data_IF_336446166534
#
_entry.id   IF_336446166534
#
_cell.length_a   1.000
_cell.length_b   1.000
_cell.length_c   1.000
_cell.angle_alpha   90.00
_cell.angle_beta   90.00
_cell.angle_gamma   90.00
#
_symmetry.space_group_name_H-M   'P 1'
#
loop_
_entity.id
_entity.type
_entity.pdbx_description
1 polymer ?
#
# COMPACT_ATOMS: atom_id res chain seq x y z
N UNK A 1 -9.61 10.91 -39.22
CA UNK A 1 -7.93 9.56 -38.80
C UNK A 1 -7.11 10.28 -38.50
N UNK A 2 -6.57 11.66 -38.73
CA UNK A 2 -5.92 12.43 -37.79
C UNK A 2 -6.11 12.57 -36.50
N UNK A 3 -7.28 13.17 -36.13
CA UNK A 3 -8.08 13.17 -34.96
C UNK A 3 -7.89 12.15 -33.82
N UNK A 4 -8.18 11.06 -33.93
CA UNK A 4 -8.38 9.74 -33.55
C UNK A 4 -7.02 9.32 -33.43
N UNK A 5 -5.70 9.67 -33.87
CA UNK A 5 -4.85 9.19 -33.83
C UNK A 5 -3.82 9.81 -32.53
N UNK A 6 -4.15 11.19 -32.60
CA UNK A 6 -3.53 12.36 -31.76
C UNK A 6 -4.31 12.08 -30.30
N UNK A 7 -6.03 11.62 -30.32
CA UNK A 7 -6.57 11.36 -28.96
C UNK A 7 -5.62 10.38 -28.47
N UNK A 8 -5.73 8.97 -29.22
CA UNK A 8 -5.16 7.26 -29.07
C UNK A 8 -3.10 8.31 -28.06
N UNK A 9 -2.60 8.66 -28.95
CA UNK A 9 -1.57 9.21 -28.19
C UNK A 9 -1.41 9.60 -27.21
N UNK A 10 -2.69 10.57 -26.21
CA UNK A 10 -2.91 11.29 -25.51
C UNK A 10 -3.29 10.42 -24.06
N UNK A 11 -3.97 9.47 -24.67
CA UNK A 11 -4.70 8.48 -23.43
C UNK A 11 -3.70 7.36 -22.79
N UNK A 12 -2.38 7.41 -24.06
CA UNK A 12 -1.81 6.40 -24.06
C UNK A 12 -0.70 6.42 -22.75
N UNK A 13 -0.18 8.24 -23.52
CA UNK A 13 0.33 8.91 -22.37
C UNK A 13 -0.03 9.28 -21.10
N UNK A 14 -0.95 9.60 -20.86
CA UNK A 14 -1.69 9.52 -19.95
C UNK A 14 -1.90 8.46 -18.78
N UNK A 15 -1.44 6.98 -19.56
CA UNK A 15 -1.75 5.91 -18.74
C UNK A 15 -0.60 5.98 -18.80
N UNK A 16 0.60 5.54 -19.18
CA UNK A 16 2.18 5.44 -18.50
C UNK A 16 2.52 6.55 -17.50
N UNK A 17 2.23 7.92 -17.60
CA UNK A 17 2.21 8.63 -16.59
C UNK A 17 1.90 8.14 -15.11
N UNK A 18 0.18 7.70 -15.34
CA UNK A 18 -0.12 6.79 -14.55
C UNK A 18 0.39 6.01 -13.21
N UNK A 19 0.60 5.44 -15.00
CA UNK A 19 1.55 3.38 -14.74
C UNK A 19 3.01 3.99 -13.79
N UNK A 20 3.42 4.86 -14.18
CA UNK A 20 5.07 4.92 -13.88
C UNK A 20 5.47 5.61 -12.95
N UNK A 21 4.19 6.35 -12.00
CA UNK A 21 4.36 7.78 -10.82
C UNK A 21 3.75 6.45 -9.90
N UNK A 22 3.86 5.46 -9.72
CA UNK A 22 3.06 4.46 -8.82
C UNK A 22 4.42 4.13 -7.97
N UNK A 23 4.91 4.26 -6.83
CA UNK A 23 5.97 3.62 -6.25
C UNK A 23 5.34 2.11 -6.14
N UNK A 24 6.53 1.33 -6.73
CA UNK A 24 7.00 0.00 -7.00
C UNK A 24 8.16 -0.87 -6.25
N UNK A 25 7.28 -1.78 -4.93
CA UNK A 25 8.24 -2.29 -4.07
C UNK A 25 8.24 -3.42 -4.51
N UNK A 26 10.05 -3.58 -4.64
CA UNK A 26 9.99 -5.10 -4.76
C UNK A 26 10.53 -6.05 -3.68
N UNK A 27 11.29 -6.60 -3.93
CA UNK A 27 11.91 -8.26 -3.56
C UNK A 27 13.33 -7.32 -2.96
N UNK A 28 14.23 -7.50 -2.06
CA UNK A 28 15.52 -7.44 -1.82
C UNK A 28 16.52 -8.14 -1.22
N UNK A 29 17.42 -7.91 -1.67
CA UNK A 29 19.16 -8.52 -1.00
C UNK A 29 19.40 -7.58 -0.61
N UNK A 30 20.86 -8.36 0.33
CA UNK A 30 21.20 -7.37 0.87
C UNK A 30 21.19 -6.27 2.14
N UNK A 31 20.05 -6.52 2.40
CA UNK A 31 19.26 -5.85 3.37
C UNK A 31 20.26 -5.73 4.88
N UNK A 32 20.25 -4.90 5.66
CA UNK A 32 20.73 -5.35 7.13
C UNK A 32 20.06 -6.41 7.84
N UNK A 33 20.74 -6.91 8.56
CA UNK A 33 20.31 -8.10 9.23
C UNK A 33 18.77 -8.24 9.62
N UNK A 34 17.90 -9.08 9.23
CA UNK A 34 16.55 -8.56 9.78
C UNK A 34 16.29 -8.82 11.26
N UNK A 35 15.57 -8.06 12.33
CA UNK A 35 14.96 -8.44 13.61
C UNK A 35 15.25 -9.51 13.85
N UNK A 36 16.19 -10.14 14.62
CA UNK A 36 16.37 -11.34 15.52
C UNK A 36 17.14 -12.35 14.51
N UNK A 37 16.98 -12.67 13.47
CA UNK A 37 17.99 -13.05 12.47
C UNK A 37 19.09 -13.04 11.85
N UNK A 38 19.43 -13.87 11.35
CA UNK A 38 20.69 -13.57 10.28
C UNK A 38 20.45 -13.06 8.74
N UNK A 39 18.87 -13.10 8.67
CA UNK A 39 18.36 -13.39 7.52
C UNK A 39 18.83 -11.83 6.73
N UNK A 40 19.37 -11.64 5.29
CA UNK A 40 18.89 -10.24 4.54
C UNK A 40 18.43 -10.01 3.51
N UNK A 41 17.44 -10.79 3.23
CA UNK A 41 16.41 -10.51 2.15
C UNK A 41 14.99 -11.25 2.66
N UNK A 42 14.08 -10.61 1.70
CA UNK A 42 12.44 -10.90 1.51
C UNK A 42 12.12 -11.79 0.47
N UNK A 43 13.09 -11.82 -0.10
CA UNK A 43 12.76 -13.22 -1.38
C UNK A 43 11.99 -14.40 -0.88
N UNK A 44 11.00 -14.90 -0.86
CA UNK A 44 10.43 -15.98 -1.33
C UNK A 44 9.26 -16.16 0.11
N UNK A 45 8.84 -14.84 0.64
CA UNK A 45 8.04 -14.77 1.53
C UNK A 45 7.11 -13.00 1.69
N UNK A 46 8.21 -12.12 1.59
CA UNK A 46 7.68 -10.98 1.71
C UNK A 46 6.93 -9.94 0.72
N UNK A 47 6.20 -11.25 0.11
CA UNK A 47 5.69 -10.20 -1.32
C UNK A 47 4.09 -9.38 -0.76
N UNK A 48 3.46 -10.23 0.35
CA UNK A 48 2.41 -9.36 0.78
C UNK A 48 2.70 -8.21 1.50
N UNK A 49 4.06 -7.91 2.53
CA UNK A 49 4.43 -6.72 2.85
C UNK A 49 4.87 -5.69 1.76
N UNK A 50 5.48 -6.51 0.85
CA UNK A 50 5.87 -5.43 0.04
C UNK A 50 4.32 -4.59 -0.97
N UNK A 51 3.06 -5.76 -1.26
CA UNK A 51 1.90 -5.20 -1.91
C UNK A 51 1.39 -4.70 -0.90
N UNK A 52 1.05 -4.29 0.43
CA UNK A 52 0.54 -3.64 1.27
C UNK A 52 1.68 -2.02 1.57
N UNK A 53 2.59 -2.51 1.19
CA UNK A 53 3.79 -0.76 1.17
C UNK A 53 3.33 0.08 0.04
N UNK A 54 3.10 -1.03 -1.10
CA UNK A 54 2.91 -0.47 -2.13
C UNK A 54 1.42 0.43 -2.00
N UNK A 55 0.17 0.07 -1.69
CA UNK A 55 -1.06 0.37 -1.04
C UNK A 55 -0.64 1.26 -0.22
N UNK A 56 -0.34 1.58 0.68
CA UNK A 56 -0.13 2.35 1.71
C UNK A 56 0.43 3.87 1.11
N UNK A 57 1.76 3.26 0.38
CA UNK A 57 2.33 4.26 -0.64
C UNK A 57 1.62 5.33 -1.40
N UNK A 58 0.60 4.51 -2.33
CA UNK A 58 -0.07 5.18 -3.44
C UNK A 58 -1.07 5.58 -2.61
N UNK A 59 -1.86 5.66 -1.47
CA UNK A 59 -2.46 6.35 -0.48
C UNK A 59 -1.77 7.42 0.15
N UNK A 60 -0.63 7.67 0.38
CA UNK A 60 -0.05 8.44 0.77
C UNK A 60 0.02 9.67 -0.55
N UNK A 61 0.50 9.18 -1.52
CA UNK A 61 0.41 10.37 -2.62
C UNK A 61 -0.61 10.61 -2.90
N UNK A 62 -1.88 9.98 -3.34
CA UNK A 62 -2.93 10.67 -3.29
C UNK A 62 -3.38 11.92 -2.48
N UNK A 63 -2.76 11.55 -0.92
CA UNK A 63 -3.72 12.71 0.15
C UNK A 63 -3.00 13.76 -0.12
N UNK A 64 -1.27 13.89 -0.41
CA UNK A 64 -0.42 14.68 -0.49
C UNK A 64 -0.33 15.22 -1.44
N UNK A 65 -0.32 14.48 -2.91
CA UNK A 65 0.24 14.83 -4.13
C UNK A 65 -1.13 15.00 -5.05
N UNK A 66 -2.30 14.27 -4.83
CA UNK A 66 -3.03 14.17 -5.35
C UNK A 66 -3.12 13.08 -6.96
N UNK A 67 -3.94 12.74 -7.61
CA UNK A 67 -3.73 12.11 -8.55
C UNK A 67 -3.50 12.30 -10.12
N UNK A 68 -1.87 12.22 -9.94
CA UNK A 68 -0.68 12.51 -11.44
C UNK A 68 -1.00 13.83 -11.79
N UNK A 69 -1.51 14.60 -11.11
CA UNK A 69 -1.65 16.49 -11.08
C UNK A 69 0.27 16.82 -10.54
N UNK A 70 0.72 16.35 -9.77
CA UNK A 70 2.40 16.42 -9.46
C UNK A 70 3.15 16.20 -10.26
N UNK A 71 2.78 15.33 -11.13
CA UNK A 71 3.93 14.84 -12.62
C UNK A 71 4.15 16.13 -13.68
N UNK A 72 2.83 16.74 -13.62
CA UNK A 72 3.03 17.96 -14.41
C UNK A 72 3.65 18.75 -13.88
N UNK A 73 3.71 19.01 -13.00
CA UNK A 73 4.88 20.58 -12.18
C UNK A 73 6.15 19.79 -11.37
N UNK A 74 7.27 20.45 -11.92
CA UNK A 74 8.39 20.26 -12.05
C UNK A 74 9.65 20.54 -10.36
N UNK A 75 9.17 21.09 -9.79
CA UNK A 75 9.94 21.23 -8.22
C UNK A 75 9.07 21.10 -6.82
N UNK A 76 8.11 21.04 -6.71
CA UNK A 76 7.66 20.86 -5.49
C UNK A 76 7.00 19.85 -5.07
N UNK A 77 6.69 19.17 -6.28
CA UNK A 77 6.16 17.60 -6.03
C UNK A 77 7.23 16.46 -5.86
N UNK A 78 8.32 17.13 -6.17
CA UNK A 78 9.56 16.08 -6.29
C UNK A 78 9.94 15.47 -4.70
N UNK A 79 10.19 16.85 -3.95
CA UNK A 79 10.20 16.35 -2.53
C UNK A 79 9.51 16.27 -1.87
N UNK A 80 7.94 16.07 -1.56
CA UNK A 80 7.43 15.55 -1.51
C UNK A 80 7.12 14.12 -1.81
N UNK A 81 6.97 13.82 -2.66
CA UNK A 81 7.56 12.37 -3.45
C UNK A 81 8.60 11.74 -2.70
N UNK A 82 9.84 12.46 -2.57
CA UNK A 82 10.93 11.87 -1.87
C UNK A 82 10.95 11.50 -0.42
N UNK A 83 10.27 12.52 0.22
CA UNK A 83 9.93 12.56 1.63
C UNK A 83 8.62 10.92 1.61
N UNK A 84 8.24 10.43 0.95
CA UNK A 84 6.84 9.82 1.14
C UNK A 84 7.77 8.19 0.87
N UNK A 85 8.24 8.21 -0.49
CA UNK A 85 9.74 7.39 -0.79
C UNK A 85 10.31 6.80 0.24
N UNK A 86 11.34 7.90 1.00
CA UNK A 86 12.08 7.39 1.98
C UNK A 86 11.55 6.96 3.09
N UNK A 87 9.77 6.47 3.70
CA UNK A 87 8.96 6.24 4.82
C UNK A 87 9.21 4.78 4.36
N UNK A 88 9.01 4.21 2.96
CA UNK A 88 9.25 2.95 2.74
C UNK A 88 10.77 2.59 2.68
N UNK A 89 11.75 3.01 2.70
CA UNK A 89 13.28 2.56 2.72
C UNK A 89 13.03 1.07 3.59
N UNK A 90 14.64 0.62 3.16
CA UNK A 90 14.72 -0.82 3.38
C UNK A 90 15.58 -0.27 4.50
N UNK A 91 15.65 0.46 5.30
CA UNK A 91 16.68 0.79 6.42
C UNK A 91 15.98 0.48 7.85
N UNK A 92 16.62 -0.08 8.94
CA UNK A 92 16.07 0.05 10.08
C UNK A 92 15.11 1.01 10.88
N UNK A 93 15.52 2.12 10.17
CA UNK A 93 14.98 3.54 10.87
C UNK A 93 13.35 4.10 9.90
N UNK A 94 13.47 3.12 8.29
CA UNK A 94 12.40 3.70 7.82
C UNK A 94 11.02 3.00 9.10
N UNK A 95 9.80 3.91 8.81
CA UNK A 95 8.99 3.84 9.51
C UNK A 95 7.71 3.07 8.96
N UNK A 96 7.68 3.00 7.65
CA UNK A 96 6.95 1.92 6.60
C UNK A 96 8.05 1.25 6.10
N UNK A 97 9.20 0.92 6.29
CA UNK A 97 10.06 0.17 6.12
C UNK A 97 9.98 -1.48 6.31
N UNK A 98 10.57 -2.27 5.81
CA UNK A 98 10.26 -3.70 5.84
C UNK A 98 10.80 -3.97 7.97
N UNK A 99 12.37 -3.51 7.81
CA UNK A 99 12.70 -3.77 9.28
C UNK A 99 11.56 -3.92 10.28
N UNK A 100 11.24 -1.96 9.83
CA UNK A 100 9.99 -1.71 11.16
C UNK A 100 8.43 -3.00 11.68
N UNK A 101 8.21 -3.15 9.94
CA UNK A 101 6.69 -4.28 9.76
C UNK A 101 7.02 -5.65 11.09
N UNK A 102 8.27 -5.92 10.55
CA UNK A 102 8.90 -7.59 11.30
C UNK A 102 9.22 -6.87 12.55
N UNK A 103 9.35 -5.94 12.87
CA UNK A 103 9.96 -5.47 14.55
C UNK A 103 8.19 -5.65 15.24
N UNK A 104 7.58 -5.02 14.48
CA UNK A 104 6.13 -5.04 15.12
C UNK A 104 5.02 -6.19 15.13
N UNK A 105 5.25 -7.16 14.12
CA UNK A 105 4.72 -8.59 13.90
C UNK A 105 5.85 -9.67 14.74
N UNK A 106 7.04 -9.11 15.29
CA UNK A 106 7.65 -10.21 16.45
C UNK A 106 6.93 -9.63 17.96
N UNK A 107 7.10 -8.16 18.16
CA UNK A 107 6.93 -7.59 19.43
C UNK A 107 5.22 -8.20 19.90
N UNK A 108 4.45 -7.99 18.95
CA UNK A 108 3.39 -7.71 19.03
C UNK A 108 2.43 -9.56 18.74
N UNK A 109 3.10 -10.34 17.92
CA UNK A 109 2.37 -11.21 17.33
C UNK A 109 3.26 -12.77 17.87
N UNK A 110 4.49 -12.31 17.74
CA UNK A 110 5.60 -13.38 18.36
C UNK A 110 5.45 -14.12 16.86
N UNK A 111 5.46 -13.50 15.59
CA UNK A 111 5.61 -14.01 14.10
C UNK A 111 7.07 -14.12 13.88
N UNK A 112 8.14 -14.91 13.24
CA UNK A 112 9.25 -15.32 13.00
C UNK A 112 9.33 -14.43 11.79
N UNK A 113 10.95 -13.80 11.32
CA UNK A 113 10.90 -13.58 10.02
C UNK A 113 10.91 -14.81 8.95
N UNK A 114 10.35 -14.61 7.43
CA UNK A 114 10.67 -15.68 6.88
C UNK A 114 9.10 -16.18 6.76
N UNK A 115 7.63 -15.66 7.53
CA UNK A 115 6.41 -16.57 7.29
C UNK A 115 5.83 -15.52 6.11
N UNK A 116 4.72 -16.18 5.72
CA UNK A 116 3.83 -15.66 4.61
C UNK A 116 2.58 -14.86 5.30
N UNK A 117 2.40 -13.96 4.69
CA UNK A 117 0.89 -12.95 5.39
C UNK A 117 0.08 -13.05 4.80
N UNK A 118 -0.66 -13.13 5.30
CA UNK A 118 -2.41 -12.86 4.52
C UNK A 118 -2.54 -11.89 4.33
N UNK A 119 -3.16 -10.76 3.50
CA UNK A 119 -3.71 -9.40 3.15
C UNK A 119 -3.75 -8.71 4.67
N UNK A 120 -4.98 -8.97 5.51
CA UNK A 120 -5.94 -8.31 6.55
C UNK A 120 -4.69 -8.71 7.45
N UNK A 121 -3.95 -9.37 7.90
CA UNK A 121 -2.56 -9.33 8.91
C UNK A 121 -0.95 -8.88 8.25
N UNK A 122 -0.96 -8.50 6.80
CA UNK A 122 -0.04 -7.42 6.67
C UNK A 122 -0.22 -6.19 7.00
N UNK A 123 -1.62 -5.78 6.48
CA UNK A 123 -2.04 -4.74 6.45
C UNK A 123 -2.36 -4.16 8.39
N UNK A 124 -2.55 -5.22 9.27
CA UNK A 124 -2.76 -4.78 10.17
C UNK A 124 -1.35 -4.45 10.92
N UNK A 125 0.22 -4.80 10.89
CA UNK A 125 1.19 -4.09 10.87
C UNK A 125 1.27 -2.57 10.84
N UNK A 126 0.60 -1.83 9.75
CA UNK A 126 0.56 -0.74 9.48
C UNK A 126 -0.25 0.48 10.56
N UNK A 127 -1.11 -0.44 10.84
CA UNK A 127 -2.11 0.39 11.79
C UNK A 127 -1.46 1.85 12.78
N UNK A 128 -0.53 1.11 13.02
CA UNK A 128 0.12 1.98 14.09
C UNK A 128 1.93 2.52 13.51
N UNK A 129 2.17 2.72 12.32
CA UNK A 129 3.29 2.92 11.63
C UNK A 129 2.61 4.29 10.79
N UNK A 130 1.58 4.32 10.21
CA UNK A 130 1.12 5.24 9.48
C UNK A 130 0.94 6.76 10.47
N UNK A 131 1.54 7.60 10.86
CA UNK A 131 1.27 8.95 11.06
C UNK A 131 0.46 9.69 10.11
N UNK A 132 -1.20 10.28 10.83
CA UNK A 132 -1.65 11.27 9.93
C UNK A 132 -3.07 10.10 8.71
N UNK A 133 -2.44 8.72 8.89
CA UNK A 133 -3.55 8.13 8.19
C UNK A 133 -4.11 7.30 8.87
N UNK A 134 -5.21 7.40 8.93
CA UNK A 134 -6.39 5.92 10.04
C UNK A 134 -6.30 4.82 8.92
N UNK A 135 -5.92 3.85 9.39
CA UNK A 135 -6.63 2.64 8.74
C UNK A 135 -7.60 1.59 9.53
N UNK A 136 -8.77 1.09 8.29
CA UNK A 136 -9.98 0.37 8.75
C UNK A 136 -9.89 -0.45 7.94
N UNK A 137 -10.35 -1.80 8.20
CA UNK A 137 -10.45 -2.86 7.01
C UNK A 137 -11.22 -3.78 7.92
N UNK A 138 -12.44 -4.27 6.97
CA UNK A 138 -13.27 -5.50 7.19
C UNK A 138 -13.08 -6.62 6.72
N UNK A 139 -13.51 -7.93 7.15
CA UNK A 139 -13.05 -9.46 6.48
C UNK A 139 -14.43 -10.27 6.20
N UNK A 140 -15.63 -9.58 6.42
CA UNK A 140 -17.06 -10.34 6.07
C UNK A 140 -17.69 -9.59 5.18
N UNK A 141 -17.40 -8.24 4.36
CA UNK A 141 -17.83 -7.47 3.59
C UNK A 141 -18.58 -6.66 4.10
N UNK A 142 -18.69 -6.45 5.33
CA UNK A 142 -20.21 -6.22 6.03
C UNK A 142 -18.97 -4.28 6.38
N UNK A 143 -19.66 -3.30 5.60
CA UNK A 143 -19.22 -2.09 6.38
C UNK A 143 -20.54 -1.36 7.13
N UNK A 144 -20.28 -1.27 8.50
CA UNK A 144 -20.94 -0.35 9.29
C UNK A 144 -20.13 1.13 9.33
N UNK A 145 -21.56 2.05 8.92
CA UNK A 145 -20.86 3.51 8.52
C UNK A 145 -20.84 4.23 9.67
N UNK A 146 -21.00 3.63 10.93
CA UNK A 146 -21.05 4.32 12.43
C UNK A 146 -19.55 3.97 12.59
N UNK A 147 -18.55 3.18 12.40
CA UNK A 147 -17.93 2.26 12.89
C UNK A 147 -16.44 2.99 11.93
N UNK A 148 -16.94 3.53 10.85
CA UNK A 148 -15.84 3.86 10.09
C UNK A 148 -16.24 5.68 10.31
N UNK A 149 -17.03 6.62 10.59
CA UNK A 149 -17.22 7.68 10.98
C UNK A 149 -16.45 8.14 12.46
N UNK A 150 -16.73 7.04 13.61
CA UNK A 150 -15.99 6.87 14.81
C UNK A 150 -14.35 6.97 14.65
N UNK A 151 -13.86 5.94 13.54
CA UNK A 151 -12.42 5.96 13.06
C UNK A 151 -11.68 7.32 12.47
N UNK A 152 -12.82 7.71 11.19
CA UNK A 152 -12.32 8.21 10.83
C UNK A 152 -12.77 10.10 11.14
N UNK A 153 -13.11 10.15 12.49
CA UNK A 153 -12.96 11.30 13.18
C UNK A 153 -14.88 12.29 12.69
N UNK A 154 -15.43 11.70 11.99
CA UNK A 154 -16.52 12.10 11.91
C UNK A 154 -16.26 12.45 10.30
N UNK A 155 -15.40 11.78 9.48
CA UNK A 155 -15.09 11.83 8.06
C UNK A 155 -13.84 12.93 8.12
N UNK A 156 -13.46 13.44 8.94
CA UNK A 156 -12.25 14.44 9.22
C UNK A 156 -10.67 14.30 8.80
N UNK A 157 -10.81 12.87 9.53
CA UNK A 157 -8.96 12.59 9.53
C UNK A 157 -9.51 11.78 7.95
N UNK A 158 -7.98 11.81 7.44
CA UNK A 158 -7.93 10.47 5.93
C UNK A 158 -8.05 9.48 6.72
N UNK A 159 -8.56 8.36 5.62
CA UNK A 159 -8.76 6.65 5.93
C UNK A 159 -8.74 5.92 4.71
N UNK A 160 -7.51 5.08 5.07
CA UNK A 160 -7.71 4.04 3.86
C UNK A 160 -8.76 2.83 4.51
N UNK A 161 -9.67 2.66 3.78
CA UNK A 161 -10.41 1.82 4.11
C UNK A 161 -9.84 0.48 3.20
N UNK A 162 -10.15 -0.70 3.83
CA UNK A 162 -9.90 -1.88 3.38
C UNK A 162 -10.67 -3.03 3.07
N UNK A 163 -11.22 -4.08 2.45
CA UNK A 163 -12.49 -4.68 2.43
C UNK A 163 -12.17 -5.89 2.22
N UNK A 164 -11.60 -6.68 2.74
CA UNK A 164 -10.68 -7.80 2.82
C UNK A 164 -11.74 -8.60 2.18
N UNK A 165 -11.95 -9.61 1.20
CA UNK A 165 -12.56 -10.54 0.70
C UNK A 165 -12.42 -11.87 0.06
N UNK A 166 -13.02 -13.33 0.46
CA UNK A 166 -13.02 -14.06 -0.13
C UNK A 166 -14.07 -14.60 -1.11
N UNK A 167 -13.49 -14.45 -2.46
CA UNK A 167 -14.42 -14.50 -3.72
C UNK A 167 -14.63 -16.08 -3.89
N UNK A 168 -14.05 -16.78 -3.24
CA UNK A 168 -14.07 -18.36 -4.03
C UNK A 168 -13.54 -19.03 -2.67
N UNK A 169 -13.50 -20.51 -3.14
CA UNK A 169 -13.01 -21.59 -2.59
C UNK A 169 -11.03 -21.96 -2.98
N UNK A 170 -11.07 -21.94 -4.35
CA UNK A 170 -9.98 -22.45 -5.26
C UNK A 170 -9.96 -21.31 -6.05
N UNK A 171 -11.00 -20.88 -6.98
CA UNK A 171 -10.78 -19.78 -7.82
C UNK A 171 -12.10 -19.05 -7.65
N UNK A 172 -11.89 -17.77 -7.75
CA UNK A 172 -12.77 -16.30 -7.95
C UNK A 172 -14.09 -17.16 -8.73
N UNK A 173 -15.28 -16.83 -8.09
CA UNK A 173 -16.29 -17.42 -8.26
C UNK A 173 -16.93 -15.79 -9.42
N UNK A 174 -17.12 -15.90 -10.01
CA UNK A 174 -17.56 -14.92 -11.59
C UNK A 174 -18.64 -14.08 -11.06
N UNK A 175 -19.45 -14.57 -10.54
CA UNK A 175 -20.67 -14.41 -9.87
C UNK A 175 -20.61 -13.22 -9.29
N UNK A 176 -19.16 -12.90 -7.91
CA UNK A 176 -18.99 -11.17 -7.46
C UNK A 176 -18.74 -10.31 -8.64
N UNK A 177 -18.38 -10.54 -9.81
CA UNK A 177 -17.56 -9.55 -10.53
C UNK A 177 -18.91 -8.39 -11.07
N UNK A 178 -20.20 -8.87 -11.14
CA UNK A 178 -21.14 -8.28 -12.07
C UNK A 178 -22.44 -7.90 -10.51
N UNK A 179 -21.62 -7.68 -9.80
CA UNK A 179 -22.52 -6.69 -8.39
C UNK A 179 -21.91 -4.97 -8.92
N UNK A 180 -22.27 -4.41 -9.67
CA UNK A 180 -21.81 -3.30 -9.38
C UNK A 180 -22.76 -2.46 -8.44
N UNK A 181 -21.70 -2.14 -7.64
CA UNK A 181 -21.91 -1.00 -5.94
C UNK A 181 -22.19 0.09 -6.80
#
# INVERSE_FOLDING_TARGET
>A
MMSTNVEIYSELREFFLDYYSCIWLTYRTCLPSLPGTTETTDCGWGCMLRSCQMMVAETLILLNLGRGEWLKSEVTSDEEYKNILALFADDVDAPLGLHKLLQIAYKKYQEPVGIWYSPCKALSLFRRTCKGLKLFWVNDGILVKEEIRNVSCNFKAPLLLVICVRLGTTKINMVGFFLQI
#
